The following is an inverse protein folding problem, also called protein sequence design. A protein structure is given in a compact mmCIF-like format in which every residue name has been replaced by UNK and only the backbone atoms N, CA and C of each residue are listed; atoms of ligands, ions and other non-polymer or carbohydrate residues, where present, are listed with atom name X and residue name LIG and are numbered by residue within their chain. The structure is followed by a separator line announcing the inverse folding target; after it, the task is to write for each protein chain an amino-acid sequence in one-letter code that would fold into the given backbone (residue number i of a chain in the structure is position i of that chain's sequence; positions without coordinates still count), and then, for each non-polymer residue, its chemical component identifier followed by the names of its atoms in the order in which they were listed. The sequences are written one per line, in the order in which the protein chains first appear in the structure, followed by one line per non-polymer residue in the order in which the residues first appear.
data_IF_453648068890
#
_entry.id   IF_453648068890
#
_cell.length_a   1.000
_cell.length_b   1.000
_cell.length_c   1.000
_cell.angle_alpha   90.00
_cell.angle_beta   90.00
_cell.angle_gamma   90.00
#
_symmetry.space_group_name_H-M   'P 1'
#
loop_
_entity.id
_entity.type
_entity.pdbx_description
1 polymer ?
#
# COMPACT_ATOMS: atom_id res chain seq x y z
N UNK A 1 6.52 -12.61 -9.79
CA UNK A 1 6.74 -13.04 -8.02
C UNK A 1 6.35 -11.50 -7.95
N UNK A 2 5.82 -11.78 -7.44
CA UNK A 2 4.78 -10.40 -6.14
C UNK A 2 5.46 -9.88 -5.18
N UNK A 3 5.98 -8.52 -5.49
CA UNK A 3 6.41 -7.94 -4.67
C UNK A 3 5.72 -6.22 -3.98
N UNK A 4 5.87 -6.04 -2.64
CA UNK A 4 4.88 -5.13 -1.69
C UNK A 4 6.14 -3.80 -1.58
N UNK A 5 6.15 -2.88 -2.41
CA UNK A 5 6.93 -1.79 -1.82
C UNK A 5 6.26 -0.86 -1.16
N UNK A 6 6.56 0.08 0.03
CA UNK A 6 6.03 0.81 0.75
C UNK A 6 6.95 2.52 0.80
N UNK A 7 6.70 3.33 0.78
CA UNK A 7 7.42 4.12 0.99
C UNK A 7 6.51 5.80 1.56
N UNK A 8 7.31 5.95 2.97
CA UNK A 8 6.41 6.54 4.04
C UNK A 8 7.19 7.48 3.75
N UNK A 9 6.48 8.97 3.57
CA UNK A 9 6.25 10.34 2.78
C UNK A 9 6.31 10.89 4.80
N UNK A 10 6.81 12.61 4.10
CA UNK A 10 6.32 13.16 5.62
C UNK A 10 4.45 13.77 5.82
N UNK A 11 3.72 13.65 4.83
CA UNK A 11 2.50 13.40 4.32
C UNK A 11 1.83 12.36 4.18
N UNK A 12 2.03 11.74 3.18
CA UNK A 12 1.16 10.38 2.78
C UNK A 12 2.24 9.78 2.83
N UNK A 13 2.09 8.07 3.30
CA UNK A 13 2.24 6.84 2.88
C UNK A 13 2.01 5.97 1.12
N UNK A 14 2.52 5.64 0.88
CA UNK A 14 2.61 4.86 -0.26
C UNK A 14 2.67 3.55 -0.10
N UNK A 15 1.98 2.53 -0.92
CA UNK A 15 1.88 1.14 -0.84
C UNK A 15 1.40 0.76 -2.20
N UNK A 16 2.18 0.04 -2.69
CA UNK A 16 2.37 -0.61 -4.29
C UNK A 16 2.77 -2.09 -4.44
N UNK A 17 1.93 -3.29 -4.91
CA UNK A 17 1.95 -4.48 -5.25
C UNK A 17 2.46 -4.14 -6.96
N UNK A 18 3.60 -4.72 -6.80
CA UNK A 18 3.99 -5.52 -8.15
C UNK A 18 3.87 -6.83 -8.49
N UNK A 19 4.06 -7.46 -9.97
CA UNK A 19 4.10 -8.54 -9.99
C UNK A 19 5.21 -8.67 -11.35
N UNK A 20 6.49 -9.01 -11.11
CA UNK A 20 7.26 -8.98 -12.17
C UNK A 20 7.83 -7.52 -12.01
N UNK A 21 7.28 -7.03 -13.04
CA UNK A 21 7.80 -5.33 -13.43
C UNK A 21 6.43 -4.63 -13.95
N UNK A 22 5.50 -5.25 -13.38
CA UNK A 22 3.71 -4.34 -13.79
C UNK A 22 3.54 -4.11 -12.21
N UNK A 23 3.32 -2.94 -12.04
CA UNK A 23 2.62 -2.58 -11.25
C UNK A 23 0.71 -2.93 -11.09
N UNK A 24 0.53 -3.76 -10.02
CA UNK A 24 -1.08 -4.91 -9.99
C UNK A 24 -1.93 -3.34 -9.30
N UNK A 25 -1.09 -2.68 -8.42
CA UNK A 25 -2.31 -2.35 -7.87
C UNK A 25 -1.35 -0.97 -6.52
N UNK A 26 -2.35 -0.16 -7.05
CA UNK A 26 -1.65 0.98 -5.24
C UNK A 26 -2.26 1.70 -4.85
N UNK A 27 -1.89 2.21 -3.44
CA UNK A 27 -2.74 3.00 -2.58
C UNK A 27 -2.12 3.75 -2.10
N UNK A 28 -2.82 5.28 -1.38
CA UNK A 28 -2.24 6.31 -0.75
C UNK A 28 -2.72 6.10 0.42
N UNK A 29 -1.92 6.61 1.45
CA UNK A 29 -2.62 6.38 3.25
C UNK A 29 -1.99 8.19 4.09
N UNK A 30 -2.68 8.87 4.28
CA UNK A 30 -1.92 9.95 4.99
C UNK A 30 -0.57 9.14 6.35
N UNK A 31 0.49 9.91 6.13
CA UNK A 31 1.24 9.44 7.10
C UNK A 31 0.70 9.47 8.32
N UNK A 32 1.03 8.84 9.24
CA UNK A 32 0.75 8.66 10.68
C UNK A 32 2.10 9.47 11.50
N UNK A 33 1.95 9.70 12.48
CA UNK A 33 3.24 10.36 13.45
C UNK A 33 3.09 8.94 14.13
N UNK A 34 2.44 7.63 14.10
CA UNK A 34 2.75 6.46 14.34
C UNK A 34 3.28 6.07 13.44
N UNK A 35 4.52 5.78 12.86
CA UNK A 35 5.09 5.44 11.41
C UNK A 35 4.40 3.72 11.20
N UNK A 36 4.47 3.04 12.36
CA UNK A 36 4.05 1.47 12.01
C UNK A 36 2.28 1.80 11.35
N UNK A 37 1.94 2.31 12.65
CA UNK A 37 0.10 1.88 12.14
C UNK A 37 -0.27 2.55 10.55
N UNK A 38 0.73 4.19 10.48
CA UNK A 38 0.37 4.33 9.11
C UNK A 38 0.56 3.15 8.42
N UNK A 39 2.14 2.63 7.96
CA UNK A 39 2.54 1.61 7.30
C UNK A 39 1.39 0.22 7.58
N UNK A 40 0.95 0.18 8.28
CA UNK A 40 -0.32 -0.85 8.26
C UNK A 40 -1.63 -0.59 7.81
N UNK A 41 -1.93 0.54 7.78
CA UNK A 41 -3.08 1.61 7.08
C UNK A 41 -3.13 1.33 5.60
N UNK A 42 -1.67 1.88 5.30
CA UNK A 42 -1.32 1.96 3.49
C UNK A 42 -1.26 0.44 2.70
N UNK A 43 -0.55 -0.34 3.94
CA UNK A 43 -0.87 -2.20 3.53
C UNK A 43 -1.85 -2.86 3.45
N UNK A 44 -2.95 -2.30 3.96
CA UNK A 44 -4.34 -2.76 4.43
C UNK A 44 -4.95 -2.10 2.95
N UNK A 45 -4.70 -1.02 2.84
CA UNK A 45 -5.16 -0.08 1.39
C UNK A 45 -5.27 -1.19 0.47
N UNK A 46 -3.66 -0.92 0.01
CA UNK A 46 -3.23 -1.75 -1.24
C UNK A 46 -3.65 -3.28 -1.35
N UNK A 47 -3.75 -3.83 -0.50
CA UNK A 47 -4.57 -5.25 -0.09
C UNK A 47 -6.25 -5.40 -0.42
N UNK A 48 -6.84 -4.54 0.19
CA UNK A 48 -8.20 -4.55 -0.11
C UNK A 48 -8.62 -4.20 -1.82
N UNK A 49 -7.83 -3.04 -2.37
CA UNK A 49 -8.05 -3.01 -3.55
C UNK A 49 -7.38 -4.04 -4.82
N UNK A 50 -6.26 -4.77 -4.20
CA UNK A 50 -5.75 -5.76 -4.93
C UNK A 50 -6.79 -7.14 -4.89
N UNK A 51 -7.94 -7.08 -4.01
CA UNK A 51 -8.71 -8.42 -4.22
C UNK A 51 -9.85 -8.03 -4.44
N UNK A 52 -9.85 -8.33 -6.31
CA UNK A 52 -11.43 -8.27 -6.93
C UNK A 52 -11.86 -9.34 -5.89
N UNK A 53 -12.87 -9.15 -5.37
CA UNK A 53 -13.84 -10.24 -4.61
C UNK A 53 -14.55 -9.88 -2.99
N UNK A 54 -14.56 -9.02 -2.20
CA UNK A 54 -15.05 -8.72 -1.04
C UNK A 54 -16.69 -7.74 -0.84
N UNK A 55 -17.35 -7.61 -1.94
CA UNK A 55 -18.35 -7.12 -2.03
C UNK A 55 -19.07 -7.89 -3.43
#
# INVERSE_FOLDING_TARGET
MIRLGVDVGGTNTDAVVMDEERVVVRAKAPTSEEVTAGIADAVGRVLAEAVPGTG
#
